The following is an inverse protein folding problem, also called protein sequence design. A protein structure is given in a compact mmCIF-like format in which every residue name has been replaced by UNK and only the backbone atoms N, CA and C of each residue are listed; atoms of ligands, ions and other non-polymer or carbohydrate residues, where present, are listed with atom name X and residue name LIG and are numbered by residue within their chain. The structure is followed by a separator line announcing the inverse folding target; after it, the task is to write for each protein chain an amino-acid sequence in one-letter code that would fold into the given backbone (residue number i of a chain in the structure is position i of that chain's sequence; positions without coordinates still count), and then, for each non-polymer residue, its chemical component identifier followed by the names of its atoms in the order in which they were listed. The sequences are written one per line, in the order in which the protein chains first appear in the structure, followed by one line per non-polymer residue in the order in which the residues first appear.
data_IF_097656232366
#
_entry.id   IF_097656232366
#
_cell.length_a   1.000
_cell.length_b   1.000
_cell.length_c   1.000
_cell.angle_alpha   90.00
_cell.angle_beta   90.00
_cell.angle_gamma   90.00
#
_symmetry.space_group_name_H-M   'P 1'
#
loop_
_entity.id
_entity.type
_entity.pdbx_description
1 polymer ?
#
# COMPACT_ATOMS: atom_id res chain seq x y z
N UNK A 1 14.15 9.20 20.15
CA UNK A 1 12.69 10.07 19.87
C UNK A 1 13.36 11.41 18.76
N UNK A 2 12.56 11.74 17.73
CA UNK A 2 13.09 12.88 17.33
C UNK A 2 11.56 13.76 17.27
N UNK A 3 11.67 15.00 17.76
CA UNK A 3 10.20 15.66 17.82
C UNK A 3 10.66 17.32 17.42
N UNK A 4 10.13 17.62 16.22
CA UNK A 4 10.76 18.52 15.57
C UNK A 4 9.35 19.29 14.82
N UNK A 5 9.25 20.71 15.14
CA UNK A 5 8.10 21.66 14.94
C UNK A 5 8.36 22.45 13.19
N UNK A 6 7.64 22.64 12.70
CA UNK A 6 7.35 23.14 11.38
C UNK A 6 8.50 22.17 10.05
N UNK A 7 7.81 21.02 10.14
CA UNK A 7 9.15 19.64 9.60
C UNK A 7 8.09 19.66 8.38
N UNK A 8 9.41 19.15 7.52
CA UNK A 8 9.05 19.32 5.89
C UNK A 8 8.97 17.87 5.74
N UNK A 9 7.63 17.35 4.84
CA UNK A 9 7.36 16.04 5.04
C UNK A 9 8.12 15.70 3.15
N UNK A 10 8.73 16.15 2.58
CA UNK A 10 9.03 15.77 1.30
C UNK A 10 9.65 14.48 1.22
N UNK A 11 10.88 14.06 2.27
CA UNK A 11 11.80 12.85 2.14
C UNK A 11 10.28 11.52 3.40
N UNK A 12 9.51 12.00 3.33
CA UNK A 12 8.38 11.36 4.27
C UNK A 12 7.29 10.73 3.20
N UNK A 13 7.06 11.17 2.05
CA UNK A 13 6.24 10.20 0.72
C UNK A 13 7.11 10.26 -0.37
N UNK A 14 6.42 9.49 -1.19
CA UNK A 14 6.93 8.87 -2.47
C UNK A 14 6.94 9.94 -3.45
N UNK A 15 6.05 10.35 -3.37
CA UNK A 15 5.19 11.54 -4.12
C UNK A 15 6.08 12.48 -4.62
N UNK A 16 7.64 12.62 -3.84
CA UNK A 16 8.23 13.88 -3.77
C UNK A 16 7.65 14.83 -3.58
N UNK A 17 6.55 15.62 -3.34
CA UNK A 17 5.90 16.66 -2.84
C UNK A 17 6.16 17.57 -1.19
N UNK A 18 6.38 18.75 -1.52
CA UNK A 18 7.03 19.60 -0.19
C UNK A 18 5.15 19.76 0.06
N UNK A 19 5.59 19.64 1.75
CA UNK A 19 4.37 20.47 2.52
C UNK A 19 4.80 19.82 4.09
N UNK A 20 4.59 21.02 4.93
CA UNK A 20 4.98 21.03 6.31
C UNK A 20 4.06 20.62 7.29
N UNK A 21 4.43 19.98 8.16
CA UNK A 21 3.54 19.65 9.38
C UNK A 21 3.98 20.84 10.81
N UNK A 22 2.72 20.79 11.27
CA UNK A 22 3.07 21.90 12.52
C UNK A 22 4.30 21.19 13.31
N UNK A 23 4.00 19.64 13.69
CA UNK A 23 4.80 19.04 14.48
C UNK A 23 5.22 17.54 13.64
N UNK A 24 6.54 17.25 13.90
CA UNK A 24 6.79 15.71 13.94
C UNK A 24 7.55 14.82 14.28
N UNK A 25 7.01 13.80 14.82
CA UNK A 25 7.46 12.96 15.86
C UNK A 25 8.04 11.56 15.56
N UNK A 26 9.25 11.93 15.35
CA UNK A 26 9.60 9.72 14.60
C UNK A 26 10.39 8.87 16.50
N UNK A 27 10.03 7.97 16.52
CA UNK A 27 10.19 7.49 17.73
C UNK A 27 10.69 5.75 17.24
N UNK A 28 11.70 5.37 17.97
CA UNK A 28 12.68 4.08 17.79
C UNK A 28 11.76 3.14 18.75
N UNK A 29 11.28 3.72 19.68
CA UNK A 29 10.92 2.41 20.74
C UNK A 29 9.23 2.84 21.41
N UNK A 30 8.12 1.67 21.88
CA UNK A 30 7.20 2.07 22.53
C UNK A 30 7.07 3.03 23.48
N UNK A 31 8.13 3.18 24.61
CA UNK A 31 8.40 3.95 25.61
C UNK A 31 8.09 5.16 25.21
N UNK A 32 9.01 5.64 23.78
CA UNK A 32 8.89 6.97 23.56
C UNK A 32 7.78 7.33 22.81
N UNK A 33 6.98 6.13 22.03
CA UNK A 33 5.57 6.78 21.26
C UNK A 33 4.45 7.07 23.07
N UNK A 34 4.61 5.80 23.71
CA UNK A 34 3.88 6.41 25.25
C UNK A 34 4.19 7.48 25.26
N UNK A 35 5.45 7.74 25.51
CA UNK A 35 5.69 9.26 26.10
C UNK A 35 5.09 10.67 25.09
N UNK A 36 5.16 10.32 23.90
CA UNK A 36 4.61 11.00 22.67
C UNK A 36 3.10 10.98 22.86
N UNK A 37 2.41 10.36 22.84
CA UNK A 37 0.94 10.12 23.00
C UNK A 37 0.67 10.96 24.19
N UNK A 38 1.21 10.42 25.57
CA UNK A 38 0.48 11.64 26.30
C UNK A 38 0.99 12.87 26.66
N UNK A 39 1.64 13.23 25.61
CA UNK A 39 2.12 14.59 25.59
C UNK A 39 1.01 15.00 24.58
N UNK A 40 0.26 14.79 23.90
CA UNK A 40 -0.35 15.24 22.75
C UNK A 40 -1.55 16.35 23.39
N UNK A 41 -1.31 17.06 23.13
CA UNK A 41 -2.47 18.68 22.65
C UNK A 41 -3.55 18.97 22.04
N UNK A 42 -4.58 19.54 22.08
CA UNK A 42 -5.44 20.69 21.43
C UNK A 42 -4.70 20.88 19.85
N UNK A 43 -3.56 21.61 20.35
CA UNK A 43 -2.65 22.25 19.12
C UNK A 43 -2.22 20.92 18.63
N UNK A 44 -2.06 19.98 18.79
CA UNK A 44 -1.42 18.25 17.90
C UNK A 44 -2.60 18.25 17.15
N UNK A 45 -3.52 18.74 17.39
CA UNK A 45 -4.76 17.82 15.93
C UNK A 45 -4.96 18.76 14.90
N UNK A 46 -5.26 18.31 13.64
CA UNK A 46 -5.47 17.04 13.78
C UNK A 46 -4.10 15.95 13.81
N UNK A 47 -4.43 14.39 13.98
CA UNK A 47 -3.16 13.59 13.98
C UNK A 47 -2.93 12.83 12.58
N UNK A 48 -1.52 12.89 12.32
CA UNK A 48 -1.43 11.82 10.93
C UNK A 48 -0.35 10.73 11.01
N UNK A 49 -0.62 9.73 10.97
CA UNK A 49 0.13 8.43 11.45
C UNK A 49 1.01 7.92 9.71
N UNK A 50 2.02 7.85 9.89
CA UNK A 50 2.58 8.04 8.82
C UNK A 50 3.66 6.56 9.03
N UNK A 51 3.73 5.70 7.51
CA UNK A 51 4.87 4.96 7.29
C UNK A 51 5.69 5.58 6.41
N UNK A 52 6.56 4.78 5.40
CA UNK A 52 7.03 5.34 4.42
C UNK A 52 6.64 6.03 3.34
N UNK A 53 4.90 6.56 3.55
CA UNK A 53 5.06 7.61 2.82
C UNK A 53 4.33 7.16 1.05
N UNK A 54 4.31 6.00 1.11
CA UNK A 54 4.12 4.94 0.04
C UNK A 54 3.03 5.31 -1.08
N UNK A 55 1.51 5.46 0.23
CA UNK A 55 0.21 5.90 -0.28
C UNK A 55 -0.11 7.36 -0.24
N UNK A 56 0.84 8.53 0.03
CA UNK A 56 0.36 9.35 0.87
C UNK A 56 0.18 10.52 -0.42
N UNK A 57 -0.72 11.61 -0.76
CA UNK A 57 -1.07 12.93 -1.53
C UNK A 57 -1.04 14.08 -0.64
N UNK A 58 -0.16 14.85 -0.25
CA UNK A 58 0.23 16.11 0.47
C UNK A 58 -0.31 17.19 -0.89
N UNK A 59 -1.28 17.70 -0.51
CA UNK A 59 -1.72 18.71 -0.73
C UNK A 59 -1.70 20.32 -0.47
N UNK A 60 -1.57 20.38 0.68
CA UNK A 60 -1.48 21.32 1.51
C UNK A 60 -0.45 21.46 2.57
N UNK A 61 0.33 22.40 3.44
CA UNK A 61 0.82 21.94 4.97
C UNK A 61 -0.18 21.36 5.79
N UNK A 62 0.44 20.66 6.27
CA UNK A 62 -0.36 19.43 7.53
C UNK A 62 -0.21 20.35 8.69
N UNK A 63 -1.57 21.18 9.16
CA UNK A 63 -1.55 21.68 10.72
C UNK A 63 -1.52 20.97 11.92
N UNK A 64 -0.93 20.08 12.12
CA UNK A 64 -1.28 19.38 13.27
C UNK A 64 0.23 18.12 13.47
N UNK A 65 0.25 17.36 14.18
CA UNK A 65 0.90 16.12 14.36
C UNK A 65 1.33 15.05 13.23
N UNK A 66 2.47 14.90 12.86
CA UNK A 66 2.82 13.59 11.81
C UNK A 66 3.71 12.51 13.27
N UNK A 67 3.36 11.58 13.28
CA UNK A 67 3.78 10.28 14.17
C UNK A 67 4.10 9.37 13.20
N UNK A 68 5.82 9.11 12.94
CA UNK A 68 6.35 7.96 11.87
C UNK A 68 7.02 7.06 13.46
N UNK A 69 6.99 5.98 13.05
CA UNK A 69 7.64 4.54 13.38
C UNK A 69 8.54 4.82 12.83
N UNK A 70 9.87 4.59 13.54
CA UNK A 70 10.99 3.83 13.52
C UNK A 70 11.97 2.54 14.07
N UNK A 71 10.34 1.87 14.82
CA UNK A 71 11.05 0.78 15.70
C UNK A 71 10.85 -0.19 14.48
N UNK A 72 12.66 -0.35 14.36
CA UNK A 72 12.98 -1.68 14.25
C UNK A 72 13.06 -3.16 14.67
N UNK A 73 13.81 -4.31 14.21
CA UNK A 73 13.81 -5.65 15.10
C UNK A 73 13.10 -6.91 14.15
N UNK A 74 13.71 -7.76 14.15
CA UNK A 74 12.98 -8.95 13.38
C UNK A 74 13.61 -10.06 14.40
N UNK A 75 12.05 -10.93 15.05
CA UNK A 75 12.14 -11.45 15.97
C UNK A 75 11.20 -12.77 16.23
N UNK A 76 12.02 -14.37 15.90
CA UNK A 76 11.23 -15.19 15.50
C UNK A 76 10.50 -15.56 16.97
N UNK A 77 9.46 -15.14 17.40
CA UNK A 77 8.79 -15.73 18.51
C UNK A 77 8.00 -16.84 18.92
N UNK A 78 7.89 -17.58 17.88
CA UNK A 78 7.07 -19.09 17.61
C UNK A 78 7.36 -19.69 16.29
N UNK A 79 8.10 -20.91 16.91
CA UNK A 79 8.08 -21.91 15.98
C UNK A 79 7.64 -23.45 15.75
N UNK A 80 6.36 -23.32 15.15
CA UNK A 80 5.93 -24.81 15.34
C UNK A 80 4.86 -25.43 14.04
N UNK A 81 4.80 -27.15 14.06
CA UNK A 81 3.64 -27.41 13.03
C UNK A 81 4.14 -26.58 11.71
N UNK A 82 5.41 -26.41 10.99
CA UNK A 82 6.15 -26.05 9.85
C UNK A 82 5.23 -24.97 9.33
N UNK A 83 5.37 -23.89 10.72
CA UNK A 83 5.42 -22.87 10.46
C UNK A 83 6.19 -21.52 11.47
N UNK A 84 6.51 -20.62 11.36
CA UNK A 84 7.20 -19.83 11.83
C UNK A 84 6.63 -18.40 11.78
N UNK A 85 6.79 -17.67 13.34
CA UNK A 85 6.10 -16.80 13.78
C UNK A 85 6.90 -15.49 13.80
N UNK A 86 7.12 -14.28 12.89
CA UNK A 86 8.00 -13.52 12.90
C UNK A 86 7.65 -11.90 13.72
N UNK A 87 7.99 -11.48 14.97
CA UNK A 87 7.48 -10.46 14.97
C UNK A 87 8.09 -9.38 14.40
N UNK A 88 7.72 -8.39 13.66
CA UNK A 88 8.40 -7.39 12.54
C UNK A 88 8.30 -5.55 13.57
N UNK A 89 8.91 -4.87 13.71
CA UNK A 89 9.03 -3.71 13.90
C UNK A 89 8.14 -3.28 12.84
N UNK A 90 7.01 -2.19 13.30
CA UNK A 90 6.21 -1.19 12.19
C UNK A 90 7.12 -0.10 11.30
N UNK A 91 8.51 0.25 11.87
CA UNK A 91 8.86 0.72 10.93
C UNK A 91 10.11 -0.16 9.76
N UNK A 92 10.22 -1.57 9.94
CA UNK A 92 10.50 -2.07 8.84
C UNK A 92 10.24 -2.04 7.58
N UNK A 93 10.99 -1.78 6.50
CA UNK A 93 10.56 -1.93 5.08
C UNK A 93 10.44 -3.39 4.94
N UNK A 94 8.95 -3.12 4.72
CA UNK A 94 8.67 -4.37 3.74
C UNK A 94 9.04 -5.54 3.14
N UNK A 95 9.21 -4.99 2.04
CA UNK A 95 10.25 -5.81 0.65
C UNK A 95 11.51 -6.51 1.46
N UNK A 96 12.30 -5.46 2.41
CA UNK A 96 13.32 -6.59 3.51
C UNK A 96 12.99 -7.36 3.96
N UNK A 97 11.49 -7.48 4.53
CA UNK A 97 11.32 -8.66 5.92
C UNK A 97 10.25 -9.77 4.72
N UNK A 98 10.05 -9.66 3.18
CA UNK A 98 9.75 -10.93 2.45
C UNK A 98 11.24 -11.25 1.79
N UNK A 99 12.13 -10.19 1.39
CA UNK A 99 13.49 -11.03 0.91
C UNK A 99 13.90 -11.62 2.30
N UNK A 100 14.13 -11.81 3.91
CA UNK A 100 15.01 -12.01 4.85
C UNK A 100 14.04 -13.27 4.75
N UNK A 101 11.92 -13.75 4.84
CA UNK A 101 11.74 -14.92 4.75
C UNK A 101 11.96 -15.41 3.82
N UNK A 102 12.40 -15.29 2.47
CA UNK A 102 12.84 -16.21 1.22
C UNK A 102 14.04 -16.69 1.39
N UNK A 103 14.84 -15.74 2.14
CA UNK A 103 16.42 -16.42 2.79
C UNK A 103 16.20 -17.12 3.33
N UNK A 104 15.57 -17.44 4.42
CA UNK A 104 15.71 -18.50 5.30
C UNK A 104 14.42 -19.61 5.26
N UNK A 105 14.14 -19.66 3.82
CA UNK A 105 13.10 -20.85 3.41
C UNK A 105 11.66 -20.61 3.88
N UNK A 106 11.54 -19.49 4.39
CA UNK A 106 10.07 -19.23 5.20
C UNK A 106 9.18 -18.57 3.88
N UNK A 107 7.96 -18.84 3.53
CA UNK A 107 7.14 -19.10 2.79
C UNK A 107 5.50 -18.39 2.40
N UNK A 108 5.33 -17.34 1.89
CA UNK A 108 3.79 -17.17 1.68
C UNK A 108 4.17 -15.61 1.64
N UNK A 109 5.18 -15.04 0.98
CA UNK A 109 5.05 -13.55 1.31
C UNK A 109 5.41 -13.51 -0.51
N UNK A 110 6.10 -14.23 -1.23
CA UNK A 110 6.97 -14.13 -2.18
C UNK A 110 6.03 -13.27 -3.27
N UNK A 111 4.65 -13.45 -3.19
CA UNK A 111 3.96 -12.17 -4.14
C UNK A 111 3.30 -11.27 -3.95
N UNK A 112 4.06 -10.83 -2.59
CA UNK A 112 4.28 -9.25 -2.52
C UNK A 112 5.49 -8.62 -2.13
N UNK A 113 6.30 -9.47 -3.02
CA UNK A 113 7.75 -8.69 -3.37
C UNK A 113 7.86 -7.35 -4.27
N UNK A 114 8.46 -6.66 -3.95
CA UNK A 114 8.68 -5.36 -3.96
C UNK A 114 7.68 -4.23 -3.76
N UNK A 115 6.64 -4.15 -2.90
CA UNK A 115 5.63 -3.36 -2.71
C UNK A 115 6.47 -2.63 -0.98
N UNK A 116 6.57 -1.14 -1.80
CA UNK A 116 6.50 -0.07 -1.26
C UNK A 116 6.24 0.79 0.60
N UNK A 117 7.09 0.65 1.03
CA UNK A 117 6.20 1.21 2.58
C UNK A 117 6.81 -0.12 3.47
N UNK A 118 6.26 0.20 4.93
CA UNK A 118 6.64 -0.17 5.76
C UNK A 118 5.85 -0.96 6.64
N UNK A 119 6.33 -1.84 7.35
CA UNK A 119 5.71 -2.97 8.67
C UNK A 119 4.34 -2.60 8.62
N UNK A 120 4.35 -1.16 9.51
CA UNK A 120 2.99 -0.69 10.15
C UNK A 120 1.98 -0.33 9.28
N UNK A 121 2.43 0.06 7.84
CA UNK A 121 1.48 0.67 7.10
C UNK A 121 0.84 -0.76 5.95
N UNK A 122 1.93 -1.89 6.18
CA UNK A 122 1.00 -2.90 6.05
C UNK A 122 -0.30 -3.39 5.96
N UNK A 123 -0.28 -3.69 7.54
CA UNK A 123 -1.43 -3.95 8.50
C UNK A 123 -2.40 -3.35 8.22
N UNK A 124 -2.36 -1.71 8.27
CA UNK A 124 -3.10 -0.70 8.08
C UNK A 124 -4.04 -0.78 6.44
N UNK A 125 -3.04 -0.99 5.53
CA UNK A 125 -3.80 -0.52 4.44
C UNK A 125 -4.13 -2.10 3.90
N UNK A 126 -3.52 -3.46 4.43
CA UNK A 126 -3.98 -4.73 4.03
C UNK A 126 -3.22 -5.14 2.70
N UNK A 127 -1.78 -4.21 2.62
CA UNK A 127 -1.44 -4.10 0.95
C UNK A 127 -1.02 -5.47 0.73
N UNK A 128 -1.37 -5.92 -0.65
CA UNK A 128 -2.04 -6.89 -1.85
C UNK A 128 -1.26 -6.69 -3.00
N UNK A 129 -0.36 -7.81 -3.47
CA UNK A 129 -0.50 -8.18 -4.70
C UNK A 129 -0.46 -9.70 -5.61
N UNK A 130 -0.56 -9.80 -6.91
CA UNK A 130 -0.32 -11.29 -7.40
C UNK A 130 -1.53 -11.95 -6.84
N UNK A 131 -2.70 -12.02 -6.20
CA UNK A 131 -3.19 -12.69 -5.57
C UNK A 131 -3.20 -12.69 -4.58
N UNK A 132 -2.05 -12.18 -3.39
CA UNK A 132 -1.52 -12.42 -2.16
C UNK A 132 -2.25 -11.16 -1.57
N UNK A 133 -2.69 -11.16 -0.07
CA UNK A 133 -2.68 -9.94 0.54
C UNK A 133 -1.80 -10.34 2.13
N UNK A 134 -1.79 -8.84 2.57
CA UNK A 134 -1.06 -9.11 4.23
C UNK A 134 -1.72 -9.98 4.80
N UNK A 135 -3.25 -9.80 5.03
CA UNK A 135 -3.83 -10.47 5.80
C UNK A 135 -3.60 -11.94 6.21
N UNK A 136 -3.11 -12.42 4.96
CA UNK A 136 -3.37 -14.21 4.92
C UNK A 136 -1.77 -14.35 5.75
N UNK A 137 -1.04 -13.78 5.86
CA UNK A 137 0.64 -13.67 6.72
C UNK A 137 0.40 -13.26 8.24
N UNK A 138 -0.42 -12.01 8.27
CA UNK A 138 -0.38 -11.54 9.68
C UNK A 138 -1.17 -12.31 10.90
N UNK A 139 -0.53 -13.02 12.02
CA UNK A 139 -1.19 -13.64 12.53
C UNK A 139 -1.25 -12.01 13.85
N UNK A 140 -0.87 -11.51 13.89
CA UNK A 140 -1.29 -10.39 15.56
C UNK A 140 -0.65 -8.95 15.14
N UNK A 141 -1.37 -8.05 15.79
CA UNK A 141 -0.90 -6.71 15.24
C UNK A 141 -0.79 -6.52 16.96
N UNK A 142 0.77 -5.26 17.21
CA UNK A 142 0.66 -4.64 18.53
C UNK A 142 0.70 -3.09 18.17
N UNK A 143 0.11 -2.25 18.97
CA UNK A 143 -0.11 -0.76 19.03
C UNK A 143 -0.19 -0.26 20.28
N UNK A 144 0.01 0.89 20.33
CA UNK A 144 -0.11 1.95 21.40
C UNK A 144 -1.48 2.70 20.90
N UNK A 145 -2.53 2.52 22.31
CA UNK A 145 -3.84 3.31 21.95
C UNK A 145 -3.67 4.99 21.98
N UNK A 146 -4.07 5.67 21.44
CA UNK A 146 -3.28 7.40 20.83
C UNK A 146 -4.10 7.74 22.72
N UNK A 147 -5.38 7.40 22.94
CA UNK A 147 -5.88 8.15 24.15
C UNK A 147 -5.86 7.93 25.56
N UNK A 148 -4.54 6.68 25.84
CA UNK A 148 -4.42 6.26 26.79
C UNK A 148 -3.03 6.04 27.10
N UNK A 149 -1.92 6.02 26.01
CA UNK A 149 -0.89 5.36 25.88
C UNK A 149 -0.71 3.99 26.39
N UNK A 150 -1.65 3.15 26.44
CA UNK A 150 -1.66 1.43 26.70
C UNK A 150 -1.36 0.77 25.46
N UNK A 151 -0.62 -0.20 25.59
CA UNK A 151 -0.20 -0.84 24.58
C UNK A 151 -1.48 -2.16 24.18
N UNK A 152 -1.70 -2.36 23.32
CA UNK A 152 -3.15 -3.11 22.69
C UNK A 152 -2.56 -4.26 21.83
N UNK A 153 -3.34 -5.13 21.96
CA UNK A 153 -2.72 -6.78 21.06
C UNK A 153 -4.08 -6.72 20.31
N UNK A 154 -3.66 -7.00 19.06
CA UNK A 154 -5.11 -7.44 18.29
C UNK A 154 -4.73 -8.92 17.32
N UNK A 155 -5.62 -9.46 17.28
CA UNK A 155 -5.83 -10.76 16.41
C UNK A 155 -6.13 -10.20 15.29
N UNK A 156 -5.92 -11.33 14.25
CA UNK A 156 -6.30 -11.38 12.99
C UNK A 156 -7.89 -11.04 12.40
N UNK A 157 -8.31 -11.69 13.20
CA UNK A 157 -10.02 -11.22 12.79
C UNK A 157 -10.42 -10.11 13.55
N UNK A 158 -9.56 -9.84 14.57
CA UNK A 158 -10.04 -8.31 15.31
C UNK A 158 -9.85 -7.09 14.06
N UNK A 159 -8.93 -7.35 13.40
CA UNK A 159 -8.32 -6.42 12.32
C UNK A 159 -9.87 -6.41 11.02
N UNK A 160 -10.46 -6.74 10.74
CA UNK A 160 -11.28 -7.05 10.08
C UNK A 160 -10.73 -6.75 8.57
N UNK A 161 -10.09 -7.34 8.44
CA UNK A 161 -9.49 -7.30 6.63
C UNK A 161 -10.21 -6.99 5.74
N UNK A 162 -10.49 -6.20 4.77
CA UNK A 162 -11.11 -6.48 3.49
C UNK A 162 -10.24 -6.16 2.36
N UNK A 163 -10.48 -6.19 1.09
CA UNK A 163 -9.47 -5.01 -0.18
C UNK A 163 -9.55 -4.21 -0.03
N UNK A 164 -8.53 -4.03 0.09
CA UNK A 164 -7.17 -2.84 0.90
C UNK A 164 -8.25 -1.68 1.89
N UNK A 165 -8.74 -2.88 3.18
CA UNK A 165 -9.45 -2.41 4.63
C UNK A 165 -8.74 -3.11 5.38
N UNK A 166 -8.65 -2.18 6.48
CA UNK A 166 -8.58 -3.19 7.68
C UNK A 166 -9.74 -1.58 8.86
N UNK A 167 -9.55 -2.14 10.01
CA UNK A 167 -10.01 -1.33 10.97
C UNK A 167 -9.78 -0.36 11.17
N UNK A 168 -7.68 -0.57 11.86
CA UNK A 168 -6.87 1.11 11.57
C UNK A 168 -7.54 1.34 10.09
N UNK A 169 -7.77 1.12 8.94
CA UNK A 169 -7.92 2.49 8.03
C UNK A 169 -9.38 3.13 8.10
N UNK A 170 -10.16 2.33 8.94
CA UNK A 170 -11.98 3.16 9.05
C UNK A 170 -11.79 3.39 10.72
N UNK A 171 -12.62 2.54 11.34
CA UNK A 171 -12.96 2.44 12.75
C UNK A 171 -11.70 2.65 13.96
N UNK A 172 -11.00 2.51 13.61
CA UNK A 172 -9.96 2.72 14.27
C UNK A 172 -8.60 3.89 13.52
N UNK A 173 -9.23 4.34 12.67
CA UNK A 173 -7.88 5.64 12.56
C UNK A 173 -7.68 6.29 13.65
N UNK A 174 -6.67 6.94 13.67
CA UNK A 174 -5.84 7.54 14.40
C UNK A 174 -6.37 7.39 15.71
N UNK A 175 -6.83 6.34 16.58
CA UNK A 175 -7.12 6.07 17.65
C UNK A 175 -5.66 4.98 17.94
N UNK A 176 -5.21 4.44 17.39
CA UNK A 176 -3.81 3.39 17.47
C UNK A 176 -2.66 3.83 17.01
N UNK A 177 -1.49 3.50 17.17
CA UNK A 177 -0.09 3.65 17.00
C UNK A 177 0.29 1.88 16.04
N UNK A 178 0.32 1.62 15.62
CA UNK A 178 0.95 0.36 15.45
C UNK A 178 2.17 0.12 15.71
N UNK A 179 2.88 -0.83 16.71
CA UNK A 179 3.78 -0.82 16.49
C UNK A 179 5.21 -2.07 16.24
N UNK A 180 4.25 -3.07 16.31
CA UNK A 180 4.83 -4.34 15.58
C UNK A 180 3.68 -5.39 14.93
N UNK A 181 4.19 -6.04 13.86
CA UNK A 181 3.07 -6.77 13.45
C UNK A 181 4.00 -8.31 13.69
N UNK A 182 3.49 -9.52 13.99
CA UNK A 182 3.91 -10.79 14.07
C UNK A 182 3.39 -11.23 12.52
N UNK A 183 4.01 -11.90 11.57
CA UNK A 183 3.42 -12.72 10.45
C UNK A 183 3.76 -14.06 11.30
N UNK A 184 2.93 -15.09 10.27
CA UNK A 184 2.97 -16.44 10.08
C UNK A 184 3.38 -16.73 8.79
N UNK A 185 4.93 -17.36 8.62
CA UNK A 185 4.93 -18.04 7.51
C UNK A 185 4.91 -19.30 7.55
N UNK A 186 4.97 -20.43 6.17
CA UNK A 186 5.29 -21.58 6.22
C UNK A 186 6.78 -22.04 5.87
N UNK A 187 6.93 -22.96 6.54
CA UNK A 187 7.81 -23.97 6.10
C UNK A 187 7.94 -25.18 4.63
N UNK A 188 6.66 -24.47 4.31
CA UNK A 188 6.60 -25.79 2.88
C UNK A 188 6.33 -24.37 1.95
N UNK A 189 6.82 -24.72 1.04
CA UNK A 189 6.26 -23.60 -0.38
C UNK A 189 5.27 -24.18 -1.21
N UNK A 190 3.98 -23.61 -1.33
CA UNK A 190 3.29 -23.36 -1.89
C UNK A 190 2.84 -22.31 -3.04
N UNK A 191 3.60 -22.29 -4.16
CA UNK A 191 3.58 -20.98 -5.08
C UNK A 191 2.51 -20.69 -5.73
N UNK A 192 1.69 -19.77 -5.50
CA UNK A 192 0.24 -18.99 -6.33
C UNK A 192 1.10 -18.20 -7.64
N UNK A 193 0.86 -18.71 -8.66
CA UNK A 193 1.81 -18.57 -9.93
C UNK A 193 0.29 -18.23 -10.82
N UNK A 194 -1.35 -18.31 -10.52
CA UNK A 194 -2.26 -17.93 -11.64
C UNK A 194 -2.50 -16.24 -11.47
N UNK A 195 -2.06 -15.77 -11.09
CA UNK A 195 -2.23 -14.61 -11.02
C UNK A 195 -1.66 -13.69 -11.90
N UNK A 196 -1.98 -13.09 -12.69
CA UNK A 196 -1.18 -11.96 -13.92
C UNK A 196 -0.22 -12.88 -14.83
N UNK A 197 0.84 -12.02 -14.86
CA UNK A 197 1.74 -12.72 -15.74
C UNK A 197 2.91 -13.67 -15.40
N UNK A 198 2.57 -13.80 -14.22
CA UNK A 198 3.91 -14.98 -13.56
C UNK A 198 4.21 -16.16 -14.09
N UNK A 199 2.87 -17.18 -14.57
CA UNK A 199 3.43 -18.01 -14.81
C UNK A 199 4.06 -18.26 -16.61
N UNK A 200 3.83 -16.91 -17.22
CA UNK A 200 4.02 -16.52 -18.60
C UNK A 200 5.28 -16.51 -18.58
N UNK A 201 6.17 -15.26 -16.89
CA UNK A 201 7.60 -15.02 -17.29
C UNK A 201 8.21 -16.14 -16.70
N UNK A 202 7.45 -16.83 -15.96
CA UNK A 202 8.65 -18.12 -15.69
C UNK A 202 8.56 -19.30 -16.42
N UNK A 203 7.97 -19.34 -17.84
CA UNK A 203 7.96 -20.58 -19.24
C UNK A 203 8.75 -19.57 -20.10
N UNK A 204 8.99 -18.03 -19.89
CA UNK A 204 9.99 -17.51 -21.37
C UNK A 204 11.46 -17.17 -20.43
N UNK A 205 11.56 -17.77 -19.21
CA UNK A 205 12.67 -18.12 -18.27
C UNK A 205 13.06 -19.20 -18.27
N UNK A 206 12.34 -20.38 -19.09
CA UNK A 206 12.47 -21.81 -18.79
C UNK A 206 11.97 -22.53 -17.67
N UNK A 207 11.78 -22.14 -16.71
CA UNK A 207 11.35 -22.40 -15.48
C UNK A 207 10.15 -22.44 -15.12
N UNK A 208 9.64 -24.08 -15.18
CA UNK A 208 8.17 -24.98 -15.05
C UNK A 208 8.24 -25.27 -13.40
N UNK A 209 8.99 -25.34 -12.41
CA UNK A 209 9.02 -25.23 -11.85
C UNK A 209 9.89 -24.51 -10.67
N UNK A 210 9.62 -23.26 -10.26
CA UNK A 210 10.34 -21.79 -9.09
C UNK A 210 10.83 -22.34 -8.15
N UNK A 211 11.99 -22.24 -7.79
CA UNK A 211 12.29 -21.90 -6.21
C UNK A 211 12.03 -20.56 -5.65
N UNK A 212 11.18 -20.08 -4.54
CA UNK A 212 10.70 -19.12 -3.83
C UNK A 212 11.67 -17.56 -4.37
N UNK A 213 13.46 -17.92 -4.49
CA UNK A 213 13.94 -16.78 -5.05
C UNK A 213 13.66 -16.87 -6.77
N UNK A 214 13.23 -17.56 -7.24
CA UNK A 214 13.06 -17.73 -8.72
C UNK A 214 12.03 -16.36 -8.59
N UNK A 215 10.74 -16.90 -8.21
CA UNK A 215 9.66 -16.77 -7.65
C UNK A 215 9.70 -15.21 -7.10
N UNK A 216 10.12 -14.72 -6.47
CA UNK A 216 10.55 -13.42 -5.61
C UNK A 216 10.78 -12.35 -7.20
N UNK A 217 12.47 -12.87 -7.59
CA UNK A 217 12.72 -12.43 -8.78
C UNK A 217 12.35 -12.37 -9.68
N UNK A 218 11.20 -12.95 -9.95
CA UNK A 218 10.42 -12.99 -11.86
C UNK A 218 8.82 -11.87 -10.99
N UNK A 219 9.10 -11.78 -10.03
CA UNK A 219 7.82 -10.99 -9.53
C UNK A 219 8.18 -9.32 -9.85
N UNK A 220 9.58 -9.33 -9.34
CA UNK A 220 10.40 -7.85 -9.21
C UNK A 220 10.52 -7.61 -10.48
N UNK A 221 10.78 -8.12 -10.93
CA UNK A 221 11.13 -8.07 -12.77
C UNK A 221 9.76 -7.91 -13.47
N UNK A 222 8.56 -8.10 -12.92
CA UNK A 222 7.22 -7.77 -13.94
C UNK A 222 7.06 -6.52 -13.62
N UNK A 223 7.07 -6.38 -12.01
CA UNK A 223 6.95 -5.16 -11.19
C UNK A 223 7.99 -3.60 -11.92
N UNK A 224 9.23 -3.86 -11.69
CA UNK A 224 10.00 -3.03 -12.28
C UNK A 224 9.54 -3.05 -13.82
N UNK A 225 8.99 -3.70 -14.81
CA UNK A 225 8.98 -3.27 -16.12
C UNK A 225 7.68 -2.34 -16.13
N UNK A 226 6.92 -2.77 -15.45
CA UNK A 226 5.25 -2.03 -15.25
C UNK A 226 4.94 -0.44 -14.04
N UNK A 227 6.05 -0.48 -13.33
CA UNK A 227 6.28 0.67 -12.47
C UNK A 227 7.21 1.17 -12.40
N UNK A 228 6.73 2.79 -12.23
CA UNK A 228 8.27 3.39 -12.09
C UNK A 228 8.74 3.62 -10.76
N UNK A 229 10.16 3.23 -10.34
CA UNK A 229 10.72 3.36 -9.37
C UNK A 229 10.48 5.41 -8.70
N UNK A 230 9.51 5.22 -8.07
CA UNK A 230 9.63 6.57 -6.92
C UNK A 230 10.89 6.95 -6.54
N UNK A 231 11.72 6.51 -6.18
CA UNK A 231 12.97 7.49 -6.34
C UNK A 231 13.60 8.18 -7.38
N UNK A 232 13.17 7.58 -8.36
CA UNK A 232 13.15 8.18 -9.95
C UNK A 232 12.79 9.08 -10.27
N UNK A 233 11.22 8.82 -10.18
CA UNK A 233 10.08 9.59 -10.76
C UNK A 233 8.73 9.14 -9.56
N UNK A 234 8.75 10.62 -8.50
CA UNK A 234 7.67 10.57 -8.01
C UNK A 234 6.13 10.21 -7.65
N UNK A 235 5.86 8.95 -7.16
CA UNK A 235 4.42 8.74 -7.05
C UNK A 235 4.19 8.06 -6.21
N UNK A 236 2.78 7.52 -5.87
CA UNK A 236 1.80 6.66 -4.92
C UNK A 236 2.04 5.35 -5.09
N UNK A 237 2.50 4.76 -6.25
CA UNK A 237 1.71 3.34 -6.15
C UNK A 237 0.21 3.40 -7.36
N UNK A 238 -0.45 2.65 -7.20
CA UNK A 238 -1.65 2.75 -7.73
C UNK A 238 -2.62 3.51 -7.47
N UNK A 239 -2.84 5.13 -8.40
CA UNK A 239 -3.55 5.94 -7.77
C UNK A 239 -5.30 5.92 -7.04
N UNK A 240 -5.87 5.13 -8.22
CA UNK A 240 -7.45 4.49 -7.88
C UNK A 240 -7.15 3.34 -7.38
N UNK A 241 -8.41 2.50 -6.78
CA UNK A 241 -9.18 1.39 -6.85
C UNK A 241 -9.86 0.91 -8.32
N UNK A 242 -9.72 -0.14 -8.47
CA UNK A 242 -10.20 -1.01 -9.33
C UNK A 242 -12.30 -0.87 -8.73
N UNK A 243 -12.74 -0.55 -9.53
CA UNK A 243 -14.68 -0.51 -9.36
C UNK A 243 -14.52 -2.13 -9.13
N UNK A 244 -15.82 -2.10 -8.23
CA UNK A 244 -16.53 -3.61 -8.33
C UNK A 244 -17.59 -2.81 -8.82
N UNK A 245 -18.88 -3.65 -9.40
CA UNK A 245 -19.40 -3.02 -10.37
C UNK A 245 -20.89 -4.18 -10.39
N UNK A 246 -22.19 -4.00 -10.31
CA UNK A 246 -23.23 -5.35 -10.96
C UNK A 246 -22.71 -5.90 -12.10
N UNK A 247 -23.08 -7.31 -12.13
CA UNK A 247 -23.02 -7.52 -13.56
C UNK A 247 -23.94 -7.28 -14.67
N UNK A 248 -24.87 -6.78 -14.26
CA UNK A 248 -25.59 -6.45 -15.59
C UNK A 248 -24.93 -4.86 -15.96
N UNK A 249 -24.18 -4.12 -15.09
CA UNK A 249 -23.23 -2.92 -15.58
C UNK A 249 -22.23 -3.57 -16.34
N UNK A 250 -21.25 -4.61 -16.01
CA UNK A 250 -20.75 -5.14 -16.28
C UNK A 250 -20.71 -5.51 -18.00
N UNK A 251 -22.00 -6.45 -18.08
CA UNK A 251 -22.52 -7.01 -19.40
C UNK A 251 -22.45 -6.13 -19.95
N UNK A 252 -23.40 -4.81 -19.58
CA UNK A 252 -23.52 -3.89 -20.64
C UNK A 252 -22.79 -2.90 -21.21
N UNK A 253 -21.71 -2.79 -20.77
CA UNK A 253 -20.27 -2.61 -21.00
C UNK A 253 -19.38 -3.34 -21.95
N UNK A 254 -19.27 -4.58 -21.61
CA UNK A 254 -18.79 -5.60 -22.06
C UNK A 254 -19.56 -5.85 -23.41
N UNK A 255 -20.68 -5.63 -23.69
CA UNK A 255 -21.08 -5.49 -25.37
C UNK A 255 -20.81 -4.08 -26.04
N UNK A 256 -20.35 -3.69 -25.68
CA UNK A 256 -19.31 -2.33 -26.60
C UNK A 256 -18.15 -2.20 -25.96
N UNK A 257 -17.63 -2.86 -25.56
CA UNK A 257 -15.96 -2.78 -25.33
C UNK A 257 -15.36 -4.09 -25.76
N UNK A 258 -15.12 -4.67 -26.87
CA UNK A 258 -14.50 -6.21 -26.97
C UNK A 258 -13.36 -6.66 -26.52
N UNK A 259 -13.27 -7.50 -25.52
CA UNK A 259 -12.27 -8.03 -25.05
C UNK A 259 -11.99 -7.14 -23.74
N UNK A 260 -13.25 -6.38 -22.71
CA UNK A 260 -13.13 -5.55 -22.39
C UNK A 260 -12.58 -6.76 -20.67
N UNK A 261 -11.16 -6.49 -19.73
CA UNK A 261 -10.88 -7.06 -18.97
C UNK A 261 -11.92 -6.90 -17.52
N UNK A 262 -11.70 -8.43 -16.72
CA UNK A 262 -12.59 -8.16 -15.54
C UNK A 262 -11.85 -9.49 -14.60
N UNK A 263 -12.40 -9.17 -13.66
CA UNK A 263 -12.63 -9.97 -12.11
C UNK A 263 -13.61 -10.63 -11.58
N UNK A 264 -14.25 -11.85 -11.91
CA UNK A 264 -15.23 -12.32 -10.75
C UNK A 264 -15.00 -12.07 -9.73
N UNK A 265 -15.81 -11.16 -8.74
CA UNK A 265 -16.17 -11.11 -7.44
C UNK A 265 -16.64 -12.44 -6.38
N UNK A 266 -18.02 -12.36 -7.04
CA UNK A 266 -18.93 -13.10 -6.48
C UNK A 266 -19.99 -13.16 -7.89
N UNK A 267 -21.13 -13.86 -7.61
CA UNK A 267 -21.88 -14.64 -8.69
C UNK A 267 -22.76 -12.86 -8.83
N UNK A 268 -23.12 -11.94 -8.59
CA UNK A 268 -23.65 -10.79 -8.41
C UNK A 268 -22.64 -9.71 -8.78
N UNK A 269 -21.11 -9.49 -8.80
CA UNK A 269 -20.23 -8.46 -8.29
C UNK A 269 -18.72 -9.03 -9.20
N UNK A 270 -18.93 -7.87 -10.36
CA UNK A 270 -17.37 -7.76 -11.23
C UNK A 270 -16.58 -6.80 -10.92
N UNK A 271 -15.23 -6.71 -10.63
CA UNK A 271 -14.53 -5.82 -10.87
C UNK A 271 -13.54 -5.31 -11.90
N UNK A 272 -14.02 -4.31 -12.25
CA UNK A 272 -13.07 -4.04 -13.80
C UNK A 272 -11.71 -3.21 -13.30
N UNK A 273 -10.62 -3.31 -14.08
CA UNK A 273 -9.63 -2.58 -13.88
C UNK A 273 -9.67 -1.27 -14.09
N UNK A 274 -9.42 -0.17 -13.12
CA UNK A 274 -9.53 1.22 -13.57
C UNK A 274 -8.52 1.28 -14.58
N UNK A 275 -7.06 0.80 -14.30
CA UNK A 275 -6.16 1.29 -15.68
C UNK A 275 -6.74 1.20 -16.83
N UNK A 276 -7.36 0.20 -17.28
CA UNK A 276 -7.81 -0.15 -18.47
C UNK A 276 -8.98 1.01 -18.83
N UNK A 277 -9.48 1.03 -18.26
CA UNK A 277 -10.70 2.56 -18.22
C UNK A 277 -9.88 3.87 -18.40
N UNK A 278 -8.79 3.90 -17.58
CA UNK A 278 -8.29 4.85 -17.73
C UNK A 278 -7.14 5.53 -19.06
N UNK A 279 -6.63 4.49 -19.62
CA UNK A 279 -6.11 3.70 -20.77
C UNK A 279 -6.78 3.95 -22.35
N UNK A 280 -8.20 3.34 -21.86
CA UNK A 280 -8.80 3.72 -22.54
C UNK A 280 -9.78 5.48 -22.67
N UNK A 281 -9.95 5.86 -21.83
CA UNK A 281 -9.80 7.84 -22.30
C UNK A 281 -8.78 8.18 -22.61
N UNK A 282 -7.58 7.87 -23.19
CA UNK A 282 -6.15 8.05 -23.43
C UNK A 282 -5.22 8.90 -22.93
N UNK A 283 -5.83 8.60 -21.21
CA UNK A 283 -4.66 9.17 -20.30
C UNK A 283 -3.27 8.50 -20.06
N UNK A 284 -3.09 7.58 -20.49
CA UNK A 284 -1.88 6.18 -20.49
C UNK A 284 -0.61 7.24 -20.82
N UNK A 285 0.08 7.53 -20.86
CA UNK A 285 1.38 8.51 -20.97
C UNK A 285 1.28 10.19 -21.15
N UNK A 286 -0.16 10.22 -20.73
CA UNK A 286 -0.30 11.65 -20.97
C UNK A 286 -0.07 12.45 -19.89
N UNK A 287 0.27 13.83 -19.62
CA UNK A 287 0.59 14.92 -18.66
C UNK A 287 0.07 16.11 -18.79
N UNK A 288 -0.64 16.66 -17.47
CA UNK A 288 -1.03 18.05 -17.22
C UNK A 288 -0.07 19.28 -16.38
N UNK A 289 0.83 19.79 -17.53
CA UNK A 289 1.85 20.49 -16.90
C UNK A 289 3.17 19.55 -15.88
N UNK A 290 2.81 19.60 -14.82
CA UNK A 290 4.11 18.82 -14.22
C UNK A 290 4.02 17.34 -13.28
N UNK A 291 2.58 17.18 -13.98
CA UNK A 291 1.54 15.55 -13.12
C UNK A 291 1.10 14.83 -14.29
N UNK A 292 1.33 14.03 -14.47
CA UNK A 292 1.15 12.41 -15.59
C UNK A 292 0.61 11.48 -15.15
N UNK A 293 -0.01 10.76 -16.36
CA UNK A 293 -0.18 9.29 -16.34
C UNK A 293 1.12 8.39 -16.44
N UNK A 294 1.30 7.47 -15.64
CA UNK A 294 2.56 6.74 -16.18
C UNK A 294 2.39 5.87 -17.54
N UNK A 295 3.45 6.01 -18.77
CA UNK A 295 3.42 5.63 -19.66
C UNK A 295 3.18 3.52 -20.04
N UNK A 296 3.43 2.80 -18.92
CA UNK A 296 3.60 1.54 -18.56
C UNK A 296 2.26 0.91 -17.80
N UNK A 297 1.73 1.74 -17.09
CA UNK A 297 0.59 1.75 -16.01
C UNK A 297 -0.32 2.88 -15.80
N UNK A 298 -1.23 2.81 -16.41
CA UNK A 298 -2.30 4.17 -16.34
C UNK A 298 -3.15 4.35 -14.74
N UNK A 299 -2.68 3.38 -13.96
CA UNK A 299 -3.27 3.18 -12.84
C UNK A 299 -2.20 4.55 -11.95
N UNK A 300 -0.94 4.60 -12.56
CA UNK A 300 -0.15 5.48 -11.27
C UNK A 300 -0.10 6.50 -12.45
N UNK A 301 -0.25 7.63 -10.88
CA UNK A 301 0.62 9.26 -11.37
C UNK A 301 1.73 9.29 -11.17
N UNK A 302 2.19 10.41 -11.96
CA UNK A 302 3.59 10.69 -11.80
C UNK A 302 3.99 11.72 -11.45
N UNK A 303 4.82 12.38 -10.15
CA UNK A 303 5.46 13.90 -10.50
C UNK A 303 6.89 14.19 -11.65
N UNK A 304 6.23 14.71 -12.64
CA UNK A 304 7.75 14.95 -13.55
C UNK A 304 8.40 16.02 -13.08
N UNK A 305 8.51 16.15 -11.81
CA UNK A 305 9.35 17.38 -11.29
C UNK A 305 8.92 18.49 -10.87
N UNK A 306 9.13 18.74 -9.85
CA UNK A 306 8.67 20.02 -8.81
C UNK A 306 6.63 20.19 -9.02
N UNK A 307 6.36 19.28 -9.01
CA UNK A 307 5.08 19.00 -9.30
C UNK A 307 4.30 19.63 -7.61
N UNK A 308 2.97 20.10 -7.75
CA UNK A 308 2.23 20.56 -6.38
C UNK A 308 1.00 19.50 -5.76
N UNK A 309 0.67 19.32 -4.80
CA UNK A 309 -0.72 18.31 -4.85
C UNK A 309 -1.25 18.40 -4.97
N UNK A 310 -1.95 20.21 -5.47
CA UNK A 310 -2.94 20.59 -6.16
C UNK A 310 -3.21 20.00 -7.60
N UNK A 311 -1.80 20.61 -8.11
CA UNK A 311 -1.84 19.88 -9.99
C UNK A 311 -1.89 18.07 -9.99
N UNK A 312 -2.16 17.49 -9.18
CA UNK A 312 -2.12 16.05 -8.60
C UNK A 312 -3.58 15.97 -9.01
N UNK A 313 -4.15 16.82 -7.57
CA UNK A 313 -5.69 16.47 -7.62
C UNK A 313 -6.54 17.08 -8.55
N UNK A 314 -6.00 17.96 -9.13
CA UNK A 314 -6.73 18.52 -10.83
C UNK A 314 -5.92 17.67 -12.00
N UNK A 315 -5.30 16.74 -12.11
CA UNK A 315 -5.07 15.64 -12.79
C UNK A 315 -6.32 14.62 -12.43
N UNK A 316 -6.27 14.12 -11.11
CA UNK A 316 -7.27 12.78 -10.71
C UNK A 316 -8.61 12.64 -10.47
N UNK A 317 -9.20 14.55 -10.51
CA UNK A 317 -10.16 14.42 -11.00
C UNK A 317 -10.95 14.92 -12.46
N UNK A 318 -9.72 15.07 -13.56
CA UNK A 318 -10.07 14.76 -14.48
C UNK A 318 -10.19 13.60 -14.99
N UNK A 319 -9.46 13.02 -14.54
CA UNK A 319 -9.49 11.45 -14.92
C UNK A 319 -11.03 10.70 -14.38
N UNK A 320 -11.26 10.92 -13.20
CA UNK A 320 -12.40 10.72 -12.96
C UNK A 320 -13.42 10.89 -13.64
N UNK A 321 -13.69 12.03 -14.37
CA UNK A 321 -14.58 13.09 -14.56
C UNK A 321 -14.80 12.31 -16.35
N UNK A 322 -13.77 11.98 -16.80
CA UNK A 322 -13.35 11.55 -18.39
C UNK A 322 -13.94 9.89 -17.82
N UNK A 323 -13.67 9.15 -17.18
CA UNK A 323 -13.72 7.77 -16.96
C UNK A 323 -15.34 7.65 -16.75
N UNK A 324 -16.18 8.49 -15.83
CA UNK A 324 -17.22 8.69 -15.55
C UNK A 324 -18.25 8.83 -16.76
N UNK A 325 -17.54 9.63 -17.50
CA UNK A 325 -18.60 10.42 -18.81
C UNK A 325 -18.21 9.02 -20.21
N UNK A 326 -17.52 8.41 -20.26
CA UNK A 326 -17.16 7.49 -20.96
C UNK A 326 -18.00 6.00 -20.70
N UNK A 327 -17.54 5.67 -19.38
CA UNK A 327 -17.95 3.79 -18.95
C UNK A 327 -19.19 4.07 -17.76
N UNK A 328 -19.71 5.09 -17.46
CA UNK A 328 -20.72 5.58 -16.27
C UNK A 328 -20.17 5.08 -14.73
N UNK A 329 -19.13 4.84 -14.88
CA UNK A 329 -18.33 4.34 -13.84
C UNK A 329 -17.99 5.64 -12.88
N UNK A 330 -17.78 5.68 -11.76
CA UNK A 330 -17.04 6.48 -10.93
C UNK A 330 -15.76 5.86 -10.27
N UNK A 331 -14.84 6.29 -10.19
CA UNK A 331 -13.52 5.61 -9.67
C UNK A 331 -12.53 6.56 -8.30
N UNK A 332 -12.56 5.96 -7.73
CA UNK A 332 -12.16 6.71 -6.46
C UNK A 332 -10.46 6.66 -5.98
N UNK A 333 -9.54 7.14 -5.72
CA UNK A 333 -8.57 7.30 -5.14
C UNK A 333 -8.46 6.08 -4.08
N UNK A 334 -7.38 5.78 -4.14
CA UNK A 334 -6.82 4.53 -3.37
C UNK A 334 -5.78 5.50 -2.18
N UNK A 335 -5.23 6.45 -2.97
CA UNK A 335 -4.24 6.70 -1.87
C UNK A 335 -5.14 8.15 -1.17
N UNK A 336 -4.38 8.12 0.24
CA UNK A 336 -4.75 9.05 0.82
C UNK A 336 -4.54 10.77 0.70
N UNK A 337 -5.66 11.55 0.23
CA UNK A 337 -5.16 12.92 0.09
C UNK A 337 -5.46 13.25 1.43
N UNK A 338 -4.34 14.53 1.80
CA UNK A 338 -4.11 15.58 2.64
C UNK A 338 -4.14 16.39 2.51
#
# INVERSE_FOLDING_TARGET
MKDIKNYNLLNHNTFGISGNCRRFVEFDNVDELQTCVRSITAEDKPLLIIGGGSNLLLTRDFPGLVLHSAIMGREVVKESDGKVWLRCGSGETWDDIVAYAVEKGWHGAENLSLIPGEVGASAVQNIGAYGAEAKDLIAKVEAVEVATGNVVEFSNEDCRYAYRQSRFKNEWKDHYVITYVTYCFSLDFCPDLDYGNIRHSLEEQGISKPTAQQLRQTIINIREAKLPDPKVTGNAGSFFMNPVVGRDVYERLAAQHEGMPHYVVDADHIKIPAGWMIEQCGWKGASLGRVGVHDRQALVLVNRGGATGEEVVTLYKRIIEDVRAKFGIEIHPEVNVI
#
